data_IF_406801580657
#
_entry.id   IF_406801580657
#
_cell.length_a   1.000
_cell.length_b   1.000
_cell.length_c   1.000
_cell.angle_alpha   90.00
_cell.angle_beta   90.00
_cell.angle_gamma   90.00
#
_symmetry.space_group_name_H-M   'P 1'
#
loop_
_entity.id
_entity.type
_entity.pdbx_description
1 polymer ?
#
# COMPACT_ATOMS: atom_id res chain seq x y z
N UNK A 1 -15.68 4.91 -10.18
CA UNK A 1 -14.64 4.30 -10.22
C UNK A 1 -14.32 3.09 -8.81
N UNK A 2 -13.82 2.10 -8.82
CA UNK A 2 -13.97 1.37 -7.38
C UNK A 2 -12.40 1.62 -6.99
N UNK A 3 -12.00 1.77 -6.15
CA UNK A 3 -11.14 1.81 -5.23
C UNK A 3 -10.29 1.12 -5.59
N UNK A 4 -9.36 0.51 -6.18
CA UNK A 4 -7.97 -0.48 -5.83
C UNK A 4 -6.68 -0.28 -5.60
N UNK A 5 -6.07 -1.36 -5.05
CA UNK A 5 -4.56 -1.14 -4.46
C UNK A 5 -4.07 -2.58 -5.14
N UNK A 6 -2.84 -2.84 -5.35
CA UNK A 6 -2.25 -3.92 -5.25
C UNK A 6 -0.96 -4.45 -4.79
N UNK A 7 -0.58 -5.14 -3.86
CA UNK A 7 0.41 -5.58 -3.10
C UNK A 7 1.42 -6.92 -3.39
N UNK A 8 2.53 -6.59 -3.83
CA UNK A 8 3.19 -7.93 -4.09
C UNK A 8 4.48 -7.79 -3.23
N UNK A 9 5.36 -9.09 -3.21
CA UNK A 9 6.80 -9.13 -2.43
C UNK A 9 7.99 -8.90 -4.08
N UNK A 10 8.69 -8.77 -3.48
CA UNK A 10 9.84 -8.38 -4.39
C UNK A 10 10.90 -8.59 -3.50
N UNK A 11 11.86 -9.64 -3.71
CA UNK A 11 13.54 -10.16 -3.03
C UNK A 11 14.38 -8.99 -2.66
N UNK A 12 14.01 -8.80 -1.41
CA UNK A 12 15.11 -7.52 -0.99
C UNK A 12 16.65 -7.92 -1.47
N UNK A 13 17.48 -6.68 -1.63
CA UNK A 13 18.66 -6.84 -1.84
C UNK A 13 19.25 -6.18 -1.17
N UNK A 14 18.68 -5.14 0.27
CA UNK A 14 19.35 -4.34 0.85
C UNK A 14 18.79 -5.61 2.41
N UNK A 15 20.01 -5.08 3.04
CA UNK A 15 20.61 -4.96 4.54
C UNK A 15 18.87 -5.08 5.66
N UNK A 16 18.33 -4.41 5.63
CA UNK A 16 16.95 -4.05 5.86
C UNK A 16 15.92 -3.72 4.68
N UNK A 17 15.34 -4.90 4.52
CA UNK A 17 13.58 -5.30 3.76
C UNK A 17 12.89 -4.12 3.86
N UNK A 18 12.11 -3.01 3.37
CA UNK A 18 11.37 -1.98 3.33
C UNK A 18 9.97 -2.18 2.81
N UNK A 19 9.14 -1.11 2.92
CA UNK A 19 7.66 -1.16 2.42
C UNK A 19 7.82 0.20 1.36
N UNK A 20 7.75 -0.28 0.07
CA UNK A 20 7.46 0.66 -0.93
C UNK A 20 6.01 1.04 -0.93
N UNK A 21 5.61 2.18 -1.13
CA UNK A 21 3.77 2.82 -1.53
C UNK A 21 4.15 3.31 -2.80
N UNK A 22 3.92 3.14 -3.88
CA UNK A 22 3.64 3.62 -5.33
C UNK A 22 2.77 4.51 -5.63
N UNK A 23 2.48 5.45 -5.23
CA UNK A 23 1.27 6.56 -5.66
C UNK A 23 1.88 7.65 -7.17
N UNK A 24 1.13 7.39 -8.17
CA UNK A 24 1.13 7.64 -9.81
C UNK A 24 0.53 9.23 -9.47
N UNK A 25 1.46 9.25 -10.00
CA UNK A 25 0.97 11.20 -10.27
C UNK A 25 -0.15 11.39 -11.33
N UNK A 26 -0.56 10.56 -11.98
CA UNK A 26 -1.76 10.54 -13.14
C UNK A 26 -2.77 10.28 -12.33
N UNK A 27 -2.90 9.07 -11.19
CA UNK A 27 -4.01 9.52 -10.42
C UNK A 27 -4.30 10.58 -9.40
N UNK A 28 -3.14 10.67 -8.59
CA UNK A 28 -3.34 11.64 -7.68
C UNK A 28 -2.24 13.19 -7.67
N UNK A 29 -2.78 14.08 -8.79
CA UNK A 29 -1.77 15.01 -9.20
C UNK A 29 -1.68 15.76 -7.86
N UNK A 30 -2.53 16.49 -7.31
CA UNK A 30 -1.75 16.77 -5.81
C UNK A 30 -0.55 16.71 -5.03
N UNK A 31 -0.01 16.77 -4.43
CA UNK A 31 1.03 15.91 -3.85
C UNK A 31 0.55 16.01 -2.22
N UNK A 32 -0.41 16.56 -1.59
CA UNK A 32 -1.07 16.53 -0.28
C UNK A 32 -1.50 14.99 -0.36
N UNK A 33 -2.32 14.91 -1.88
CA UNK A 33 -3.28 13.93 -1.87
C UNK A 33 -2.53 12.70 -1.69
N UNK A 34 -1.57 12.32 -2.71
CA UNK A 34 -0.63 11.47 -2.31
C UNK A 34 0.35 11.12 -1.04
N UNK A 35 0.43 12.01 -0.73
CA UNK A 35 1.10 12.16 0.72
C UNK A 35 -0.09 11.26 2.07
N UNK A 36 -0.98 11.43 1.98
CA UNK A 36 -2.37 11.20 2.68
C UNK A 36 -2.55 9.73 2.79
N UNK A 37 -2.76 9.26 1.40
CA UNK A 37 -2.76 8.26 0.85
C UNK A 37 -1.51 7.73 1.36
N UNK A 38 -0.25 7.66 0.96
CA UNK A 38 0.34 6.69 1.61
C UNK A 38 0.75 7.00 2.89
N UNK A 39 0.49 7.71 4.04
CA UNK A 39 0.48 7.59 5.23
C UNK A 39 -0.79 6.50 5.61
N UNK A 40 -2.03 6.49 4.94
CA UNK A 40 -2.87 5.84 5.28
C UNK A 40 -2.37 4.36 5.06
N UNK A 41 -2.18 4.01 4.14
CA UNK A 41 -1.72 2.41 3.84
C UNK A 41 -0.57 2.44 4.57
N UNK A 42 0.18 2.75 4.95
CA UNK A 42 1.58 2.87 5.64
C UNK A 42 1.49 2.58 6.99
N UNK A 43 0.65 3.00 7.66
CA UNK A 43 -0.65 2.94 8.94
C UNK A 43 -1.33 1.59 8.93
N UNK A 44 -1.83 1.09 7.67
CA UNK A 44 -2.91 0.14 7.51
C UNK A 44 -1.98 -1.19 7.57
N UNK A 45 -0.70 -0.96 7.14
CA UNK A 45 0.66 -1.99 6.37
C UNK A 45 1.29 -2.73 8.42
N UNK A 46 1.47 -1.20 8.51
CA UNK A 46 1.92 -1.39 10.02
C UNK A 46 1.40 -1.95 11.26
N UNK A 47 -0.19 -2.19 11.15
CA UNK A 47 -1.18 -2.88 11.40
C UNK A 47 -1.39 -4.62 11.38
N UNK A 48 -1.26 -4.37 10.11
CA UNK A 48 -1.56 -5.51 9.48
C UNK A 48 -0.38 -7.28 8.97
N UNK A 49 0.76 -6.18 8.88
CA UNK A 49 2.03 -6.83 8.33
C UNK A 49 3.09 -7.09 9.24
N UNK A 50 3.33 -7.94 9.27
CA UNK A 50 4.63 -8.26 10.40
C UNK A 50 6.06 -8.43 8.91
N UNK A 51 7.06 -7.33 8.86
CA UNK A 51 7.97 -7.58 7.99
C UNK A 51 8.55 -8.58 7.93
N UNK A 52 8.85 -9.32 6.72
CA UNK A 52 9.52 -10.47 6.52
C UNK A 52 11.13 -9.80 6.25
N UNK A 53 12.12 -10.61 6.66
CA UNK A 53 13.36 -9.93 6.58
C UNK A 53 14.08 -10.21 5.23
N UNK A 54 13.69 -11.23 4.46
CA UNK A 54 13.93 -11.48 3.26
C UNK A 54 13.39 -10.23 2.17
N UNK A 55 12.29 -10.17 2.11
CA UNK A 55 11.35 -9.41 1.17
C UNK A 55 11.15 -8.03 0.96
N UNK A 56 11.31 -7.18 0.13
CA UNK A 56 10.24 -5.78 0.05
C UNK A 56 9.14 -5.93 -0.35
N UNK A 57 7.84 -5.65 0.58
CA UNK A 57 6.67 -5.43 0.21
C UNK A 57 6.51 -3.77 -0.82
N UNK A 58 5.69 -4.40 -2.22
CA UNK A 58 5.32 -3.09 -2.88
C UNK A 58 4.10 -2.97 -3.12
N UNK A 59 3.39 -1.57 -2.65
CA UNK A 59 1.99 -1.57 -2.76
C UNK A 59 1.87 -0.21 -3.98
N UNK A 60 1.33 -0.76 -5.13
CA UNK A 60 0.90 -0.29 -6.21
C UNK A 60 -0.40 0.60 -5.72
N UNK A 61 -0.80 2.03 -5.54
CA UNK A 61 -2.04 2.63 -5.52
C UNK A 61 -2.88 3.03 -6.78
N UNK A 62 -4.14 2.15 -7.02
CA UNK A 62 -4.98 2.33 -8.52
C UNK A 62 -5.20 3.89 -7.73
N UNK A 63 -6.93 4.13 -8.62
CA UNK A 63 -7.47 5.33 -8.53
C UNK A 63 -8.65 5.32 -7.23
N UNK A 64 -9.03 6.14 -7.04
CA UNK A 64 -10.54 6.15 -6.30
C UNK A 64 -10.22 5.85 -4.41
N UNK A 65 -9.33 6.10 -4.20
CA UNK A 65 -8.76 5.99 -2.39
C UNK A 65 -9.16 7.55 -2.23
N UNK A 66 -9.25 8.46 -2.47
CA UNK A 66 -9.75 9.32 -2.11
C UNK A 66 -10.80 9.84 -1.18
N UNK A 67 -11.78 8.82 -2.44
CA UNK A 67 -13.01 8.96 -1.83
C UNK A 67 -13.32 8.06 -0.69
N UNK A 68 -12.33 6.97 -0.60
CA UNK A 68 -12.49 6.15 0.93
C UNK A 68 -11.84 6.89 1.92
N UNK A 69 -13.05 6.10 3.26
CA UNK A 69 -12.73 6.52 4.51
C UNK A 69 -11.23 5.11 4.76
N UNK A 70 -10.22 5.95 5.65
CA UNK A 70 -9.56 4.71 6.23
C UNK A 70 -9.87 3.39 6.62
N UNK A 71 -11.25 3.34 7.04
CA UNK A 71 -11.56 1.96 7.17
C UNK A 71 -11.67 1.11 5.92
N UNK A 72 -12.35 1.49 5.07
CA UNK A 72 -12.05 1.29 3.35
C UNK A 72 -10.86 0.75 3.33
N UNK A 73 -10.17 1.91 3.39
CA UNK A 73 -8.60 1.47 2.76
C UNK A 73 -7.95 0.89 3.77
N UNK A 74 -8.12 0.55 5.26
CA UNK A 74 -7.40 -0.37 5.56
C UNK A 74 -7.79 -2.53 5.42
N UNK A 75 -9.10 -2.52 5.18
CA UNK A 75 -10.26 -3.65 4.39
C UNK A 75 -9.58 -4.07 3.08
N UNK A 76 -9.03 -2.99 2.69
CA UNK A 76 -8.33 -3.32 1.16
C UNK A 76 -7.13 -3.58 1.01
N UNK A 77 -5.88 -2.90 2.22
CA UNK A 77 -5.16 -3.43 2.30
C UNK A 77 -4.98 -4.98 3.09
N UNK A 78 -5.82 -4.96 4.09
CA UNK A 78 -5.73 -6.61 4.37
C UNK A 78 -6.28 -7.71 3.79
N UNK A 79 -6.96 -7.38 2.52
CA UNK A 79 -7.61 -7.98 1.29
C UNK A 79 -6.67 -8.28 0.37
N UNK A 80 -5.66 -7.73 0.09
CA UNK A 80 -4.81 -7.70 -0.67
C UNK A 80 -3.63 -8.14 -0.23
N UNK A 81 -3.36 -8.09 1.03
CA UNK A 81 -1.93 -8.65 1.60
C UNK A 81 -2.39 -10.23 2.19
N UNK A 82 -3.68 -10.92 2.33
CA UNK A 82 -4.33 -11.97 2.81
C UNK A 82 -4.20 -12.85 1.29
N UNK A 83 -4.47 -12.15 -0.01
CA UNK A 83 -4.07 -12.44 -1.08
C UNK A 83 -2.37 -13.42 -1.38
N UNK A 84 -1.78 -12.58 -0.97
CA UNK A 84 -0.33 -12.17 -1.55
C UNK A 84 0.36 -13.23 -0.80
N UNK A 85 -0.39 -13.68 0.81
CA UNK A 85 0.50 -14.17 1.63
C UNK A 85 -0.48 -15.51 2.01
N UNK A 86 -1.18 -16.09 1.21
CA UNK A 86 -2.09 -17.31 0.41
C UNK A 86 -0.94 -18.06 0.27
#
# INVERSE_FOLDING_TARGET
>A
MRANLKIYFKKSYSVKPGIFIVVRKKDYPRAVDRNRIKRQIKNALDQAYKKDQSKDLVCVVGGGLLNEPYMGIKKLVTFELSKVNA
#
